data_IF_220377247451
#
_entry.id   IF_220377247451
#
_cell.length_a   1.000
_cell.length_b   1.000
_cell.length_c   1.000
_cell.angle_alpha   90.00
_cell.angle_beta   90.00
_cell.angle_gamma   90.00
#
_symmetry.space_group_name_H-M   'P 1'
#
loop_
_entity.id
_entity.type
_entity.pdbx_description
1 polymer ?
#
# COMPACT_ATOMS: atom_id res chain seq x y z
N UNK A 1 23.94 -10.99 -4.86
CA UNK A 1 22.75 -10.45 -5.04
C UNK A 1 21.57 -11.16 -4.14
N UNK A 2 21.08 -10.67 -3.13
CA UNK A 2 20.10 -10.83 -2.95
C UNK A 2 18.77 -10.27 -3.34
N UNK A 3 17.70 -11.34 -4.31
CA UNK A 3 16.34 -10.57 -4.75
C UNK A 3 15.94 -10.12 -3.70
N UNK A 4 15.04 -9.11 -3.47
CA UNK A 4 14.18 -8.31 -2.14
C UNK A 4 12.49 -9.13 -3.35
N UNK A 5 12.27 -9.69 -2.64
CA UNK A 5 10.73 -9.66 -3.30
C UNK A 5 9.82 -9.27 -2.42
N UNK A 6 8.70 -8.72 -3.00
CA UNK A 6 7.30 -8.84 -2.30
C UNK A 6 6.81 -10.32 -1.60
N UNK A 7 6.55 -10.79 -0.50
CA UNK A 7 6.26 -11.75 0.07
C UNK A 7 4.62 -12.12 0.25
N UNK A 8 3.92 -10.68 -0.09
CA UNK A 8 2.92 -10.84 -0.34
C UNK A 8 1.99 -9.57 0.05
N UNK A 9 0.72 -9.23 -0.26
CA UNK A 9 -0.19 -8.09 -0.18
C UNK A 9 -1.15 -8.11 -0.05
N UNK A 10 -2.41 -7.26 0.33
CA UNK A 10 -3.40 -7.39 0.16
C UNK A 10 -4.32 -6.08 0.37
N UNK A 11 -5.54 -5.87 -0.59
CA UNK A 11 -6.13 -4.67 -0.48
C UNK A 11 -7.13 -4.22 0.84
N UNK A 12 -6.76 -3.07 1.70
CA UNK A 12 -7.76 -3.02 3.24
C UNK A 12 -8.91 -2.21 2.43
N UNK A 13 -10.12 -3.47 2.76
CA UNK A 13 -11.43 -2.96 3.11
C UNK A 13 -12.56 -2.49 4.08
N UNK A 14 -11.46 -2.65 4.84
CA UNK A 14 -12.25 -3.06 6.48
C UNK A 14 -12.50 -1.32 7.21
N UNK A 15 -12.67 -1.18 8.27
CA UNK A 15 -13.01 0.08 8.86
C UNK A 15 -12.40 0.50 10.49
N UNK A 16 -11.28 -0.52 10.70
CA UNK A 16 -10.52 -0.66 11.88
C UNK A 16 -9.24 0.39 11.98
N UNK A 17 -8.81 0.92 10.53
CA UNK A 17 -7.70 1.78 10.29
C UNK A 17 -8.01 3.10 10.23
N UNK A 18 -7.19 4.12 10.41
CA UNK A 18 -7.56 4.83 9.87
C UNK A 18 -8.32 5.18 8.52
N UNK A 19 -9.34 6.30 8.01
CA UNK A 19 -9.63 6.20 6.57
C UNK A 19 -8.75 6.48 5.78
N UNK A 20 -6.87 7.04 6.04
CA UNK A 20 -6.09 6.97 5.10
C UNK A 20 -5.56 6.09 4.56
N UNK A 21 -6.12 4.82 5.43
CA UNK A 21 -5.63 3.50 4.56
C UNK A 21 -6.59 3.50 3.86
N UNK A 22 -7.99 3.54 3.98
CA UNK A 22 -8.85 3.07 3.24
C UNK A 22 -8.44 2.68 1.54
N UNK A 23 -8.55 1.45 1.45
CA UNK A 23 -8.46 1.41 -0.23
C UNK A 23 -7.32 1.31 -0.77
N UNK A 24 -5.88 1.21 0.27
CA UNK A 24 -4.37 0.70 0.34
C UNK A 24 -4.41 -0.53 -0.01
N UNK A 25 -3.04 -0.52 -1.01
CA UNK A 25 -2.62 -2.19 -0.62
C UNK A 25 -1.65 -2.35 0.24
N UNK A 26 -1.73 -3.04 1.40
CA UNK A 26 -0.70 -3.39 1.89
C UNK A 26 0.43 -4.37 1.32
N UNK A 27 1.75 -4.10 1.32
CA UNK A 27 2.55 -5.34 0.99
C UNK A 27 4.00 -5.06 1.94
N UNK A 28 4.23 -6.57 1.88
CA UNK A 28 5.88 -7.22 2.81
C UNK A 28 6.65 -7.70 1.93
N UNK A 29 8.14 -6.70 2.79
CA UNK A 29 9.19 -7.44 2.27
C UNK A 29 10.27 -8.36 3.43
N UNK A 30 9.78 -9.63 3.08
CA UNK A 30 10.84 -10.02 4.39
C UNK A 30 12.25 -10.05 4.34
N UNK A 31 13.03 -10.35 3.12
CA UNK A 31 14.79 -9.84 3.27
C UNK A 31 14.73 -7.80 3.96
N UNK A 32 13.96 -7.63 3.12
CA UNK A 32 14.12 -5.92 3.80
C UNK A 32 13.64 -5.04 5.47
N UNK A 33 12.74 -6.30 5.23
CA UNK A 33 11.73 -6.31 7.09
C UNK A 33 10.77 -4.68 7.33
N UNK A 34 9.93 -4.67 6.25
CA UNK A 34 9.61 -3.77 6.21
C UNK A 34 7.55 -4.21 5.88
N UNK A 35 7.03 -3.14 6.22
CA UNK A 35 5.32 -3.44 5.71
C UNK A 35 5.22 -2.15 5.31
N UNK A 36 4.53 -1.72 4.20
CA UNK A 36 4.42 -0.24 3.11
C UNK A 36 3.17 -0.58 2.63
N UNK A 37 2.57 0.32 2.01
CA UNK A 37 1.34 0.30 1.41
C UNK A 37 1.43 1.25 -0.01
N UNK A 38 0.59 0.73 -0.94
CA UNK A 38 0.86 1.46 -2.28
C UNK A 38 -0.92 1.97 -2.33
N UNK A 39 -1.06 3.14 -3.07
CA UNK A 39 -2.21 3.48 -3.18
C UNK A 39 -2.63 3.78 -4.94
N UNK A 40 -3.57 3.40 -5.44
CA UNK A 40 -4.10 3.43 -6.97
C UNK A 40 -5.34 4.29 -6.99
N UNK A 41 -5.76 4.86 -7.98
CA UNK A 41 -6.57 5.87 -8.59
C UNK A 41 -7.84 4.99 -8.89
N UNK A 42 -9.29 5.31 -9.21
CA UNK A 42 -10.30 4.53 -9.64
C UNK A 42 -9.99 3.80 -11.40
N UNK A 43 -8.86 4.37 -12.07
CA UNK A 43 -8.33 3.82 -13.25
C UNK A 43 -7.35 2.32 -12.72
N UNK A 44 -7.31 2.54 -11.73
CA UNK A 44 -6.12 0.98 -11.05
C UNK A 44 -4.65 1.81 -11.32
N UNK A 45 -4.32 3.10 -11.93
CA UNK A 45 -3.46 3.51 -11.73
C UNK A 45 -2.23 3.65 -10.56
N UNK A 46 -1.02 3.37 -10.17
CA UNK A 46 -0.51 4.01 -9.05
C UNK A 46 -0.49 5.31 -8.76
N UNK A 47 -0.51 5.66 -7.96
CA UNK A 47 -0.18 7.47 -7.23
C UNK A 47 0.40 7.17 -6.20
N UNK A 48 1.33 8.45 -6.12
CA UNK A 48 1.68 8.65 -4.72
C UNK A 48 1.04 8.73 -3.28
N UNK A 49 1.66 7.94 -2.61
CA UNK A 49 0.39 7.46 -1.10
C UNK A 49 0.33 8.78 -0.17
N UNK A 50 1.09 9.90 -0.90
CA UNK A 50 0.99 10.73 0.22
C UNK A 50 0.11 12.13 -0.65
N UNK A 51 -0.21 11.78 -1.89
CA UNK A 51 -0.60 12.94 -2.58
C UNK A 51 -2.48 12.89 -2.29
N UNK A 52 -2.54 12.43 -1.36
CA UNK A 52 -4.55 12.73 -1.25
C UNK A 52 -3.79 14.12 -1.14
N UNK A 53 -4.40 15.30 -2.00
CA UNK A 53 -4.75 16.53 -2.33
C UNK A 53 -5.35 16.97 -1.14
N UNK A 54 -4.92 18.19 -0.57
CA UNK A 54 -6.09 18.72 0.53
C UNK A 54 -6.81 19.29 -0.47
N UNK A 55 -8.50 19.20 -0.26
CA UNK A 55 -9.20 20.19 -0.58
C UNK A 55 -9.73 20.70 0.42
#
# INVERSE_FOLDING_TARGET
LAGTAATGGVFYTGATYPGSFQGVFFYGDYAQSFVRYLRTDANHNLIEADQVSAT
#
